data_IF_776405660923
#
_entry.id   IF_776405660923
#
_cell.length_a   1.000
_cell.length_b   1.000
_cell.length_c   1.000
_cell.angle_alpha   90.00
_cell.angle_beta   90.00
_cell.angle_gamma   90.00
#
_symmetry.space_group_name_H-M   'P 1'
#
loop_
_entity.id
_entity.type
_entity.pdbx_description
1 polymer ?
#
# COMPACT_ATOMS: atom_id res chain seq x y z
N UNK A 1 8.64 25.57 -4.73
CA UNK A 1 7.28 24.85 -5.41
C UNK A 1 8.40 24.10 -6.73
N UNK A 2 8.56 23.09 -6.60
CA UNK A 2 8.56 21.92 -7.47
C UNK A 2 9.16 20.40 -6.77
N UNK A 3 8.13 20.24 -5.89
CA UNK A 3 8.25 19.64 -5.11
C UNK A 3 7.53 17.86 -5.58
N UNK A 4 7.37 18.07 -6.78
CA UNK A 4 6.80 16.76 -7.75
C UNK A 4 8.19 15.73 -7.73
N UNK A 5 8.19 14.77 -6.70
CA UNK A 5 9.57 13.95 -7.13
C UNK A 5 9.03 12.73 -8.27
N UNK A 6 10.07 12.48 -8.90
CA UNK A 6 10.39 11.26 -10.05
C UNK A 6 9.56 10.43 -9.66
N UNK A 7 9.11 9.29 -11.29
CA UNK A 7 8.33 8.71 -10.92
C UNK A 7 9.34 7.15 -10.44
N UNK A 8 9.16 6.21 -9.24
CA UNK A 8 10.12 5.69 -9.11
C UNK A 8 9.38 3.93 -9.06
N UNK A 9 10.50 2.69 -9.42
CA UNK A 9 10.25 0.98 -8.91
C UNK A 9 10.17 0.59 -7.95
N UNK A 10 9.11 -0.09 -8.09
CA UNK A 10 8.90 -1.05 -6.75
C UNK A 10 8.28 -1.70 -6.91
N UNK A 11 8.15 -3.26 -6.20
CA UNK A 11 8.40 -4.44 -6.09
C UNK A 11 6.61 -4.37 -5.30
N UNK A 12 5.57 -4.89 -5.72
CA UNK A 12 4.42 -5.53 -4.55
C UNK A 12 3.27 -5.33 -5.70
N UNK A 13 1.99 -5.25 -5.21
CA UNK A 13 0.95 -4.71 -5.75
C UNK A 13 0.47 -3.49 -5.37
N UNK A 14 -0.59 -3.10 -6.33
CA UNK A 14 -1.55 -2.17 -5.77
C UNK A 14 -3.41 -2.61 -6.55
N UNK A 15 -3.85 -2.00 -5.15
CA UNK A 15 -5.56 -2.52 -5.40
C UNK A 15 -6.24 -0.98 -5.14
N UNK A 16 -7.74 -0.49 -5.76
CA UNK A 16 -7.64 0.60 -5.34
C UNK A 16 -9.87 0.01 -5.10
N UNK A 17 -9.95 0.84 -3.97
CA UNK A 17 -10.77 0.36 -2.97
C UNK A 17 -12.11 1.90 -3.32
N UNK A 18 -13.00 2.12 -4.04
CA UNK A 18 -13.65 3.60 -3.94
C UNK A 18 -12.11 4.58 -4.67
N UNK A 19 -11.53 4.33 -5.47
CA UNK A 19 -10.43 5.38 -5.36
C UNK A 19 -9.42 5.75 -4.36
N UNK A 20 -9.60 4.75 -3.47
CA UNK A 20 -8.42 5.04 -1.77
C UNK A 20 -7.31 3.84 -2.38
N UNK A 21 -6.33 3.58 -2.67
CA UNK A 21 -5.03 3.16 -3.22
C UNK A 21 -4.63 2.44 -1.40
N UNK A 22 -4.18 1.05 -2.06
CA UNK A 22 -3.47 0.08 -0.98
C UNK A 22 -2.28 -0.77 -1.84
N UNK A 23 -1.15 -0.32 -0.83
CA UNK A 23 0.20 -0.87 -1.33
C UNK A 23 0.19 -2.65 -0.71
N UNK A 24 0.44 -3.26 -1.44
CA UNK A 24 0.92 -4.69 -0.97
C UNK A 24 2.21 -5.40 -1.30
N UNK A 25 2.79 -5.18 0.22
CA UNK A 25 4.65 -5.57 0.18
C UNK A 25 4.45 -6.39 0.87
N UNK A 26 5.87 -7.06 0.27
CA UNK A 26 6.60 -8.06 1.21
C UNK A 26 7.32 -8.83 -0.30
N UNK A 27 7.87 -10.00 0.41
CA UNK A 27 8.97 -10.67 -0.36
C UNK A 27 8.13 -11.50 -1.54
N UNK A 28 8.95 -12.14 -2.65
CA UNK A 28 8.24 -12.92 -3.66
C UNK A 28 8.05 -14.52 -2.79
N UNK A 29 6.47 -14.44 -3.50
CA UNK A 29 6.01 -15.77 -2.68
C UNK A 29 5.40 -15.69 -1.80
N UNK A 30 5.37 -14.60 -1.06
CA UNK A 30 4.29 -13.89 -0.03
C UNK A 30 3.19 -14.13 0.37
N UNK A 31 2.41 -14.19 -1.03
CA UNK A 31 1.27 -14.01 -1.05
C UNK A 31 0.40 -12.59 -1.69
N UNK A 32 0.90 -11.66 -1.93
CA UNK A 32 0.65 -10.35 -2.25
C UNK A 32 -0.52 -10.84 -3.80
N UNK A 33 -0.21 -11.25 -4.61
CA UNK A 33 -0.95 -11.19 -6.16
C UNK A 33 -2.18 -12.30 -5.19
N UNK A 34 -1.79 -13.32 -4.77
CA UNK A 34 -3.11 -14.14 -4.10
C UNK A 34 -4.36 -12.93 -3.44
N UNK A 35 -3.48 -12.36 -2.56
CA UNK A 35 -4.49 -11.44 -1.95
C UNK A 35 -5.44 -10.26 -2.76
N UNK A 36 -4.59 -9.67 -3.67
CA UNK A 36 -4.58 -8.80 -4.77
C UNK A 36 -5.88 -9.21 -5.75
N UNK A 37 -5.66 -10.66 -5.87
CA UNK A 37 -7.37 -11.55 -6.42
C UNK A 37 -8.23 -11.46 -5.96
N UNK A 38 -8.08 -11.71 -4.32
CA UNK A 38 -9.04 -11.71 -4.00
C UNK A 38 -9.89 -10.45 -3.61
N UNK A 39 -9.02 -9.19 -3.16
CA UNK A 39 -9.64 -8.11 -3.15
C UNK A 39 -10.35 -7.59 -4.89
N UNK A 40 -9.80 -7.98 -5.82
CA UNK A 40 -10.75 -8.14 -7.21
C UNK A 40 -12.21 -8.23 -6.91
N UNK A 41 -11.80 -9.96 -6.89
CA UNK A 41 -13.29 -10.76 -6.83
C UNK A 41 -14.41 -10.18 -5.86
N UNK A 42 -14.14 -8.73 -5.26
CA UNK A 42 -14.88 -8.01 -4.65
C UNK A 42 -15.57 -6.54 -5.08
N UNK A 43 -16.87 -6.33 -4.87
CA UNK A 43 -17.24 -5.43 -5.25
C UNK A 43 -16.62 -3.70 -4.83
N UNK A 44 -16.18 -2.72 -5.61
CA UNK A 44 -15.42 -1.77 -5.26
C UNK A 44 -14.14 -1.69 -5.45
N UNK A 45 -13.70 -2.52 -6.04
CA UNK A 45 -11.95 -2.85 -6.05
C UNK A 45 -12.18 -3.20 -7.35
N UNK A 46 -10.90 -2.08 -7.82
CA UNK A 46 -9.73 -2.42 -9.13
C UNK A 46 -8.52 -2.47 -9.15
N UNK A 47 -8.08 -2.79 -10.19
CA UNK A 47 -6.16 -3.37 -10.41
C UNK A 47 -5.77 -1.67 -10.49
N UNK A 48 -4.60 -1.57 -9.99
CA UNK A 48 -4.03 -0.55 -10.00
C UNK A 48 -2.59 -1.37 -10.78
N UNK A 49 -1.97 -2.19 -10.59
CA UNK A 49 -0.70 -2.63 -10.59
C UNK A 49 -0.73 -4.04 -9.89
N UNK A 50 0.30 -5.44 -10.49
CA UNK A 50 1.11 -6.33 -10.06
C UNK A 50 2.27 -6.32 -9.99
N UNK A 51 3.02 -7.41 -9.67
CA UNK A 51 4.53 -7.26 -9.01
C UNK A 51 4.95 -5.95 -9.59
N UNK A 52 5.57 -5.49 -10.13
CA UNK A 52 5.71 -3.59 -10.13
C UNK A 52 4.68 -2.39 -10.36
N UNK A 53 5.23 -1.71 -9.81
CA UNK A 53 4.70 -0.56 -9.51
C UNK A 53 5.55 0.81 -9.46
N UNK A 54 4.94 1.70 -10.16
CA UNK A 54 5.45 3.18 -10.08
C UNK A 54 4.85 3.77 -9.05
N UNK A 55 5.91 4.77 -8.11
CA UNK A 55 5.40 5.30 -7.30
C UNK A 55 5.98 7.20 -7.35
N UNK A 56 5.26 8.09 -7.13
CA UNK A 56 5.71 9.20 -7.24
C UNK A 56 4.62 10.04 -5.87
N UNK A 57 5.94 10.90 -5.22
CA UNK A 57 5.43 11.69 -4.30
C UNK A 57 4.86 13.07 -4.97
N UNK A 58 3.86 13.67 -4.59
CA UNK A 58 3.27 14.39 -5.37
C UNK A 58 2.19 15.56 -4.29
N UNK A 59 2.14 16.73 -4.60
CA UNK A 59 1.18 17.35 -3.30
C UNK A 59 1.04 17.11 -1.89
N UNK A 60 2.04 16.68 -1.48
CA UNK A 60 1.92 15.67 0.02
C UNK A 60 1.02 14.44 -0.10
N UNK A 61 0.68 13.79 -1.74
CA UNK A 61 0.47 12.23 -1.50
C UNK A 61 1.48 11.20 -2.12
N UNK A 62 0.99 10.66 -1.93
CA UNK A 62 1.61 9.33 -2.32
C UNK A 62 1.20 8.64 -3.70
N UNK A 63 1.29 9.11 -5.05
CA UNK A 63 0.55 8.26 -6.44
C UNK A 63 1.50 6.73 -6.45
N UNK A 64 0.34 6.30 -6.78
CA UNK A 64 0.62 4.88 -7.69
C UNK A 64 -0.24 4.67 -8.73
N UNK A 65 0.74 4.07 -9.85
CA UNK A 65 0.36 3.29 -10.98
C UNK A 65 1.13 2.32 -11.50
N UNK A 66 0.46 1.15 -12.70
CA UNK A 66 1.19 0.24 -13.17
C UNK A 66 2.20 0.98 -14.18
N UNK A 67 3.47 -0.03 -14.55
CA UNK A 67 4.59 0.77 -15.44
C UNK A 67 4.09 0.32 -16.63
N UNK A 68 4.24 0.93 -17.82
CA UNK A 68 3.22 0.76 -19.00
C UNK A 68 2.85 -0.97 -19.80
N UNK A 69 4.31 -1.05 -19.34
CA UNK A 69 3.91 -2.15 -19.85
C UNK A 69 3.48 -3.83 -19.24
N UNK A 70 3.23 -3.31 -17.61
CA UNK A 70 2.40 -4.00 -17.12
C UNK A 70 0.96 -4.03 -16.98
N UNK A 71 0.59 -2.86 -17.24
CA UNK A 71 -0.84 -2.21 -16.95
C UNK A 71 -1.69 -3.47 -17.61
N UNK A 72 -2.97 -3.38 -16.47
CA UNK A 72 -3.94 -4.54 -16.54
C UNK A 72 -3.80 -5.88 -16.65
N UNK A 73 -2.04 -6.02 -16.22
CA UNK A 73 -1.41 -7.79 -16.31
C UNK A 73 -1.78 -8.16 -14.47
N UNK A 74 -2.28 -9.24 -14.48
CA UNK A 74 -2.40 -9.78 -13.08
C UNK A 74 -1.57 -11.71 -13.49
N UNK A 75 -0.55 -11.93 -12.99
CA UNK A 75 -0.06 -12.99 -12.05
C UNK A 75 -0.96 -13.93 -11.47
N UNK A 76 -1.27 -14.75 -12.34
CA UNK A 76 -2.57 -15.78 -11.46
C UNK A 76 -1.86 -17.57 -11.27
N UNK A 77 -0.34 -17.38 -9.74
CA UNK A 77 -0.29 -19.17 -10.49
C UNK A 77 -0.93 -20.45 -10.20
N UNK A 78 -0.96 -20.74 -11.15
CA UNK A 78 -1.43 -21.81 -11.73
C UNK A 78 -2.12 -21.54 -13.05
N UNK A 79 -2.59 -20.41 -13.38
CA UNK A 79 -3.03 -20.07 -14.49
C UNK A 79 -2.19 -19.46 -15.39
N UNK A 80 -1.25 -18.70 -15.11
CA UNK A 80 -0.28 -17.56 -15.98
C UNK A 80 -0.90 -16.13 -15.70
N UNK A 81 -0.55 -15.26 -16.97
CA UNK A 81 -0.72 -13.87 -16.44
C UNK A 81 -1.97 -13.82 -17.45
N UNK A 82 -2.68 -13.04 -16.71
CA UNK A 82 -4.35 -12.57 -17.41
C UNK A 82 -4.64 -11.40 -17.68
N UNK A 83 -5.37 -11.00 -18.19
CA UNK A 83 -5.49 -9.83 -18.68
C UNK A 83 -7.47 -9.44 -18.33
N UNK A 84 -7.67 -8.38 -18.91
CA UNK A 84 -9.23 -7.77 -18.76
C UNK A 84 -9.98 -7.61 -17.29
N UNK A 85 -9.18 -7.53 -16.22
CA UNK A 85 -9.86 -6.77 -15.13
C UNK A 85 -9.85 -5.21 -15.13
N UNK A 86 -10.89 -4.86 -14.35
CA UNK A 86 -11.27 -3.78 -13.99
C UNK A 86 -10.30 -2.37 -13.59
N UNK A 87 -9.88 -1.90 -14.08
CA UNK A 87 -8.20 -1.08 -13.71
C UNK A 87 -8.66 0.60 -13.83
N UNK A 88 -7.90 1.23 -12.78
CA UNK A 88 -7.98 2.47 -12.14
C UNK A 88 -5.85 2.86 -12.59
N UNK A 89 -6.04 3.89 -13.67
CA UNK A 89 -4.77 3.97 -14.07
C UNK A 89 -3.86 4.33 -13.15
N UNK A 90 -4.15 5.58 -12.32
CA UNK A 90 -3.43 6.16 -11.01
C UNK A 90 -4.35 6.31 -10.19
N UNK A 91 -3.60 6.28 -8.80
CA UNK A 91 -4.37 6.32 -7.50
C UNK A 91 -3.58 6.96 -6.54
N UNK A 92 -4.16 7.64 -5.39
CA UNK A 92 -3.52 8.18 -3.84
C UNK A 92 -3.60 7.02 -3.32
N UNK A 93 -2.33 6.26 -2.77
CA UNK A 93 -2.54 5.51 -1.34
C UNK A 93 -2.83 5.95 -0.32
N UNK A 94 -3.31 5.34 0.41
CA UNK A 94 -3.88 5.89 1.52
C UNK A 94 -2.93 4.71 2.68
N UNK A 95 -2.77 3.37 2.10
CA UNK A 95 -2.45 2.55 3.29
C UNK A 95 -1.25 1.56 2.53
N UNK A 96 -0.23 1.16 3.36
CA UNK A 96 0.70 0.45 2.90
C UNK A 96 0.11 -1.17 3.60
N UNK A 97 0.53 -2.43 2.81
CA UNK A 97 0.21 -3.51 3.89
C UNK A 97 1.92 -4.44 3.57
N UNK A 98 2.29 -5.26 4.76
CA UNK A 98 2.97 -5.89 4.73
C UNK A 98 2.71 -7.27 5.20
N UNK A 99 2.53 -7.92 3.59
CA UNK A 99 2.26 -8.74 3.85
C UNK A 99 3.61 -10.11 4.20
N UNK A 100 2.81 -10.33 5.91
CA UNK A 100 3.72 -11.10 6.57
C UNK A 100 3.52 -12.63 7.21
N UNK A 101 4.56 -13.75 7.27
CA UNK A 101 3.80 -14.74 8.01
C UNK A 101 3.42 -14.73 9.25
N UNK A 102 1.89 -15.34 9.47
CA UNK A 102 0.90 -15.23 10.77
C UNK A 102 1.43 -14.84 12.20
N UNK A 103 2.72 -15.53 12.32
CA UNK A 103 3.23 -15.60 13.37
C UNK A 103 3.94 -13.90 13.53
N UNK A 104 3.88 -13.02 12.52
CA UNK A 104 4.42 -12.02 12.66
C UNK A 104 3.02 -10.85 12.83
N UNK A 105 2.18 -11.26 13.09
CA UNK A 105 1.44 -10.57 12.96
C UNK A 105 0.62 -10.23 13.96
N UNK A 106 1.13 -8.91 14.66
CA UNK A 106 0.54 -8.48 16.09
C UNK A 106 -0.84 -8.77 16.52
N UNK A 107 -1.06 -8.77 17.87
CA UNK A 107 -2.30 -8.98 18.34
C UNK A 107 -2.95 -7.22 18.07
N UNK A 108 -2.09 -6.52 19.01
CA UNK A 108 -2.24 -5.28 19.32
C UNK A 108 -1.42 -4.45 18.09
N UNK A 109 -1.38 -3.82 17.55
CA UNK A 109 -0.43 -3.04 16.33
C UNK A 109 0.04 -1.71 17.21
N UNK A 110 1.10 -1.12 16.96
CA UNK A 110 1.48 0.18 17.29
C UNK A 110 1.87 0.96 16.06
N UNK A 111 1.36 2.26 15.75
CA UNK A 111 0.80 2.95 14.53
C UNK A 111 2.60 2.92 13.82
N UNK A 112 2.00 2.70 12.59
CA UNK A 112 3.57 2.81 12.05
C UNK A 112 3.18 3.56 10.60
N UNK A 113 4.18 3.70 9.74
CA UNK A 113 4.14 4.65 8.95
C UNK A 113 4.93 4.00 7.45
N UNK A 114 4.86 3.56 6.36
CA UNK A 114 5.70 3.08 5.22
C UNK A 114 5.93 4.63 4.57
N UNK A 115 7.35 4.44 3.97
CA UNK A 115 7.78 5.38 3.14
C UNK A 115 8.73 4.53 1.72
N UNK A 116 8.41 4.69 0.27
CA UNK A 116 9.18 4.55 -0.46
C UNK A 116 10.74 4.34 -0.43
N UNK A 117 11.91 4.21 0.17
CA UNK A 117 12.78 3.92 -0.03
C UNK A 117 13.95 4.78 -1.22
N UNK A 118 14.64 5.92 -0.38
CA UNK A 118 15.41 6.77 -0.88
C UNK A 118 15.97 5.72 -1.86
N UNK A 119 16.76 6.63 -3.47
CA UNK A 119 17.21 6.19 -4.26
C UNK A 119 18.90 6.14 -3.23
N UNK A 120 19.86 4.98 -3.27
CA UNK A 120 21.25 5.32 -3.02
C UNK A 120 21.83 6.71 -2.97
N UNK A 121 22.02 7.50 -2.14
CA UNK A 121 22.55 8.57 -2.42
C UNK A 121 23.86 8.73 -3.12
N UNK A 122 23.76 9.41 -4.50
CA UNK A 122 25.39 9.50 -5.30
C UNK A 122 25.45 10.11 -4.33
N UNK A 123 27.14 9.63 -4.33
CA UNK A 123 28.41 10.13 -3.76
C UNK A 123 28.29 11.51 -4.34
N UNK A 124 28.25 12.97 -3.28
CA UNK A 124 28.70 14.71 -3.78
C UNK A 124 27.09 15.02 -3.86
N UNK A 125 25.97 14.46 -2.69
CA UNK A 125 25.01 15.95 -2.73
C UNK A 125 24.20 15.48 -1.20
N UNK A 126 24.15 16.64 -0.01
CA UNK A 126 24.21 16.43 1.04
C UNK A 126 22.54 16.01 1.52
N UNK A 127 22.67 15.48 2.05
CA UNK A 127 21.31 14.79 3.10
C UNK A 127 19.87 16.07 3.63
N UNK A 128 19.01 16.46 2.25
CA UNK A 128 18.94 18.04 2.74
C UNK A 128 17.49 16.72 3.64
N UNK A 129 17.29 17.82 4.89
CA UNK A 129 16.36 17.58 6.35
C UNK A 129 14.64 16.99 5.39
N UNK A 130 14.38 16.01 6.23
CA UNK A 130 12.72 15.32 5.71
C UNK A 130 12.27 16.43 6.59
N UNK A 131 10.85 17.20 6.10
CA UNK A 131 9.02 16.43 6.05
C UNK A 131 8.88 17.61 4.81
N UNK A 132 7.45 17.34 4.25
CA UNK A 132 6.19 16.54 4.51
C UNK A 132 5.61 16.08 3.39
N UNK A 133 4.59 14.62 3.56
CA UNK A 133 3.18 14.77 3.06
C UNK A 133 3.50 13.71 2.12
N UNK A 134 3.92 11.81 2.35
CA UNK A 134 3.48 10.46 1.39
C UNK A 134 3.97 9.46 1.97
N UNK A 135 4.64 9.53 3.43
CA UNK A 135 4.28 8.54 4.61
C UNK A 135 2.60 7.86 4.35
N UNK A 136 2.26 6.55 4.21
CA UNK A 136 0.88 6.06 4.45
C UNK A 136 1.02 5.31 5.86
N UNK A 137 0.16 5.13 6.58
CA UNK A 137 -0.58 4.14 7.20
C UNK A 137 0.45 2.55 6.92
N UNK A 138 0.71 2.06 7.47
CA UNK A 138 1.23 0.73 7.50
C UNK A 138 1.00 -0.38 8.52
N UNK A 139 -0.21 -1.50 7.94
CA UNK A 139 -0.09 -2.40 8.44
C UNK A 139 0.17 -3.98 8.28
N UNK A 140 0.93 -4.93 9.20
CA UNK A 140 1.50 -6.03 9.31
C UNK A 140 -0.12 -7.20 9.21
N UNK A 141 -0.23 -7.99 7.77
CA UNK A 141 -1.05 -8.64 7.51
C UNK A 141 -0.38 -10.49 7.60
N UNK A 142 -1.41 -11.03 7.55
CA UNK A 142 -1.27 -12.70 6.76
C UNK A 142 -2.07 -12.92 5.30
N UNK A 143 -1.55 -12.78 4.01
CA UNK A 143 -2.18 -12.30 3.39
C UNK A 143 -3.23 -13.78 3.09
N UNK A 144 -3.03 -14.81 3.56
CA UNK A 144 -3.62 -16.08 3.11
C UNK A 144 -4.90 -15.86 4.07
N UNK A 145 -4.92 -15.46 5.34
CA UNK A 145 -5.85 -15.51 6.06
C UNK A 145 -7.19 -15.24 5.09
N UNK A 146 -8.33 -16.39 5.27
CA UNK A 146 -9.91 -15.75 4.58
C UNK A 146 -9.87 -14.48 4.97
N UNK A 147 -9.84 -13.87 5.81
CA UNK A 147 -10.01 -12.69 6.46
C UNK A 147 -9.28 -11.67 6.13
N UNK A 148 -8.09 -11.68 5.06
CA UNK A 148 -7.31 -10.64 4.83
C UNK A 148 -8.11 -9.39 3.79
N UNK A 149 -8.62 -9.71 2.74
CA UNK A 149 -9.08 -8.61 1.99
C UNK A 149 -10.02 -7.99 2.87
N UNK A 150 -10.85 -8.17 4.35
CA UNK A 150 -11.93 -7.29 4.69
C UNK A 150 -10.81 -6.00 6.19
N UNK A 151 -9.69 -7.33 5.81
CA UNK A 151 -9.19 -6.39 6.70
C UNK A 151 -8.35 -5.20 6.14
N UNK A 152 -7.78 -5.68 5.03
CA UNK A 152 -7.47 -4.89 4.39
C UNK A 152 -8.36 -3.66 3.89
N UNK A 153 -9.32 -3.63 3.57
CA UNK A 153 -10.75 -3.05 3.11
C UNK A 153 -11.14 -2.31 4.79
N UNK A 154 -11.18 -2.40 5.86
CA UNK A 154 -10.94 -1.90 6.94
C UNK A 154 -9.79 -1.11 7.58
N UNK A 155 -8.79 -1.77 7.31
CA UNK A 155 -7.58 -0.24 7.51
C UNK A 155 -7.59 0.37 6.54
N UNK A 156 -7.83 0.20 5.31
CA UNK A 156 -7.76 1.91 4.42
C UNK A 156 -9.00 2.45 5.30
N UNK A 157 -10.35 1.72 5.58
CA UNK A 157 -11.54 2.72 6.23
C UNK A 157 -10.68 3.65 6.88
N UNK A 158 -10.39 2.82 7.83
CA UNK A 158 -9.46 3.72 9.01
C UNK A 158 -8.74 4.76 8.76
N UNK A 159 -7.45 4.27 8.04
CA UNK A 159 -6.79 5.31 7.12
C UNK A 159 -7.10 6.66 6.66
N UNK A 160 -8.24 6.67 5.61
CA UNK A 160 -8.84 7.39 5.68
C UNK A 160 -9.99 8.19 6.43
N UNK A 161 -9.96 7.91 7.97
CA UNK A 161 -10.56 8.11 8.93
C UNK A 161 -12.30 8.20 9.34
N UNK A 162 -12.36 7.36 7.96
CA UNK A 162 -14.31 7.14 7.51
C UNK A 162 -14.24 5.77 8.53
N UNK A 163 -13.41 5.17 9.37
CA UNK A 163 -13.84 4.45 10.63
C UNK A 163 -13.14 4.33 11.46
N UNK A 164 -13.49 4.31 12.87
CA UNK A 164 -12.52 4.68 14.10
C UNK A 164 -11.94 3.51 14.44
N UNK A 165 -10.81 4.01 14.69
CA UNK A 165 -9.72 2.78 15.94
C UNK A 165 -9.57 3.03 17.00
N UNK A 166 -9.99 2.65 18.47
CA UNK A 166 -10.01 3.01 19.39
C UNK A 166 -8.51 2.95 19.96
N UNK A 167 -7.74 1.43 19.82
CA UNK A 167 -6.57 1.69 20.10
C UNK A 167 -6.06 0.83 19.09
N UNK A 168 -4.73 0.44 18.66
CA UNK A 168 -3.93 -0.01 17.38
C UNK A 168 -3.24 0.74 16.23
N UNK A 169 -2.79 0.10 14.96
CA UNK A 169 -2.36 0.66 14.49
C UNK A 169 -3.13 2.49 13.71
N UNK A 170 -4.06 2.62 14.01
CA UNK A 170 -4.61 3.77 13.22
C UNK A 170 -5.44 4.60 14.52
N UNK A 171 -4.91 4.19 15.69
CA UNK A 171 -5.40 5.10 17.06
C UNK A 171 -4.57 6.19 17.17
N UNK A 172 -5.84 7.49 17.56
CA UNK A 172 -4.80 8.83 18.09
C UNK A 172 -4.19 8.72 19.15
N UNK A 173 -2.82 10.09 19.00
CA UNK A 173 -1.74 9.83 19.80
C UNK A 173 -2.58 9.90 21.30
N UNK A 174 -1.86 9.10 22.17
CA UNK A 174 -2.62 9.45 23.75
C UNK A 174 -2.43 11.22 23.94
N UNK A 175 -3.62 11.36 24.35
CA UNK A 175 -4.03 12.66 24.54
C UNK A 175 -2.82 13.06 25.77
N UNK A 176 -1.65 13.92 25.52
CA UNK A 176 -1.25 14.81 26.55
C UNK A 176 -1.87 15.28 27.63
N UNK A 177 -2.26 14.50 28.84
CA UNK A 177 -3.11 14.93 29.59
C UNK A 177 -3.53 13.73 30.64
N UNK A 178 -3.17 13.35 31.77
CA UNK A 178 -3.42 13.59 32.50
C UNK A 178 -2.05 12.66 33.28
N UNK A 179 -1.24 12.96 34.37
CA UNK A 179 -0.88 12.41 35.35
C UNK A 179 -0.59 13.57 36.21
#
# INVERSE_FOLDING_TARGET
MDEDGEWRLQHGGCAAYRGMGVLLLGPPGAGKSDLLLRLLDREGWKLVADDQLLLRHRDGVLLAQAPPALKGMLEVRGLGVLEGFETLDQVTVGLAVACVPRRQVPRLPLPRLWRPASPPAVAGQAAAAIPPGGAVPLVALHPLDASAPRKVELGLLAAWGLLSCHAGAFAPPPSSGSA
#
